data_IF_490945313322
#
_entry.id   IF_490945313322
#
_cell.length_a   1.000
_cell.length_b   1.000
_cell.length_c   1.000
_cell.angle_alpha   90.00
_cell.angle_beta   90.00
_cell.angle_gamma   90.00
#
_symmetry.space_group_name_H-M   'P 1'
#
loop_
_entity.id
_entity.type
_entity.pdbx_description
1 polymer ?
#
# COMPACT_ATOMS: atom_id res chain seq x y z
N UNK A 1 -25.68 10.60 5.99
CA UNK A 1 -25.11 9.05 6.84
C UNK A 1 -23.97 9.00 5.61
N UNK A 2 -22.68 8.76 4.86
CA UNK A 2 -21.98 8.54 4.05
C UNK A 2 -21.32 7.12 4.60
N UNK A 3 -21.91 6.26 4.08
CA UNK A 3 -21.21 4.91 4.37
C UNK A 3 -20.03 4.89 4.23
N UNK A 4 -18.93 4.86 4.73
CA UNK A 4 -17.56 4.57 4.47
C UNK A 4 -17.70 3.70 4.12
N UNK A 5 -17.03 3.22 2.99
CA UNK A 5 -17.38 1.64 1.97
C UNK A 5 -16.06 1.44 2.44
N UNK A 6 -16.35 -0.14 3.31
CA UNK A 6 -15.16 -0.60 4.10
C UNK A 6 -14.26 -1.18 3.01
N UNK A 7 -12.88 -0.50 3.34
CA UNK A 7 -11.65 -1.45 1.96
C UNK A 7 -11.36 -2.73 3.53
N UNK A 8 -11.36 -3.93 2.56
CA UNK A 8 -10.76 -5.25 3.17
C UNK A 8 -9.30 -4.98 3.19
N UNK A 9 -8.93 -4.81 3.67
CA UNK A 9 -7.23 -4.72 4.10
C UNK A 9 -6.82 -5.93 4.44
N UNK A 10 -6.57 -6.92 3.32
CA UNK A 10 -5.90 -8.01 3.41
C UNK A 10 -4.12 -7.67 3.57
N UNK A 11 -3.91 -8.29 4.83
CA UNK A 11 -2.24 -8.47 5.08
C UNK A 11 -1.35 -9.45 3.86
N UNK A 12 -0.94 -9.11 2.84
CA UNK A 12 -0.40 -9.29 1.71
C UNK A 12 0.51 -10.99 2.26
N UNK A 13 -1.07 -11.95 2.36
CA UNK A 13 -0.99 -13.11 2.38
C UNK A 13 -0.99 -13.89 1.38
N UNK A 14 0.25 -13.85 0.77
CA UNK A 14 0.88 -15.15 -0.34
C UNK A 14 0.44 -15.07 -2.06
N UNK A 15 0.18 -14.03 -2.41
CA UNK A 15 -0.17 -13.42 -3.46
C UNK A 15 1.10 -14.11 -4.38
N UNK A 16 1.95 -14.78 -4.87
CA UNK A 16 2.74 -15.41 -5.52
C UNK A 16 3.70 -14.08 -6.03
N UNK A 17 4.84 -14.16 -5.13
CA UNK A 17 5.99 -13.14 -5.07
C UNK A 17 6.65 -13.51 -6.09
N UNK A 18 6.91 -13.07 -7.22
CA UNK A 18 7.50 -13.14 -8.38
C UNK A 18 7.70 -11.27 -9.31
N UNK A 19 6.75 -10.99 -9.10
CA UNK A 19 7.58 -9.57 -10.42
C UNK A 19 6.14 -8.30 -10.47
N UNK A 20 5.22 -8.29 -9.12
CA UNK A 20 4.18 -7.19 -9.27
C UNK A 20 4.74 -5.61 -9.10
N UNK A 21 4.92 -5.32 -10.05
CA UNK A 21 5.11 -3.98 -10.21
C UNK A 21 3.98 -2.88 -9.46
N UNK A 22 3.92 -1.64 -10.02
CA UNK A 22 3.01 -1.17 -9.09
C UNK A 22 2.05 -0.56 -11.01
N UNK A 23 3.16 -0.70 -12.00
CA UNK A 23 2.17 -0.80 -13.32
C UNK A 23 1.24 -1.90 -13.25
N UNK A 24 1.74 -3.24 -13.18
CA UNK A 24 0.70 -4.03 -13.39
C UNK A 24 -0.29 -4.52 -12.34
N UNK A 25 -0.05 -3.50 -10.92
CA UNK A 25 -1.30 -3.16 -9.93
C UNK A 25 -3.03 -2.96 -10.68
N UNK A 26 -3.59 -3.88 -11.08
CA UNK A 26 -4.78 -3.16 -11.31
C UNK A 26 -5.44 -2.27 -11.03
N UNK A 27 -6.56 -1.54 -11.26
CA UNK A 27 -6.50 -0.58 -10.60
C UNK A 27 -7.85 -0.36 -9.63
N UNK A 28 -8.53 -1.77 -8.94
CA UNK A 28 -8.82 -1.92 -7.96
C UNK A 28 -8.47 -2.17 -6.89
N UNK A 29 -7.27 -2.24 -7.22
CA UNK A 29 -6.33 -2.20 -5.85
C UNK A 29 -5.80 -1.03 -5.32
N UNK A 30 -6.12 -0.58 -4.04
CA UNK A 30 -6.00 1.07 -3.02
C UNK A 30 -4.10 0.19 -2.28
N UNK A 31 -3.59 1.13 -2.69
CA UNK A 31 -2.28 1.17 -1.52
C UNK A 31 -2.30 1.52 -0.26
N UNK A 32 -2.09 1.04 1.06
CA UNK A 32 -1.92 1.00 2.38
C UNK A 32 -1.21 0.77 2.90
N UNK A 33 -0.36 1.94 3.29
CA UNK A 33 1.12 2.18 4.16
C UNK A 33 0.35 1.64 5.50
N UNK A 34 0.96 0.51 6.10
CA UNK A 34 1.09 0.54 8.02
C UNK A 34 2.33 0.49 8.72
N UNK A 35 2.22 1.06 9.06
CA UNK A 35 3.29 1.32 10.53
C UNK A 35 4.00 0.26 11.49
N UNK A 36 5.05 -0.30 11.06
CA UNK A 36 5.39 -1.12 12.13
C UNK A 36 5.57 -0.93 13.65
N UNK A 37 5.46 0.12 13.68
CA UNK A 37 5.87 1.03 15.37
C UNK A 37 4.21 1.50 15.76
N UNK A 38 3.63 2.32 15.43
CA UNK A 38 2.33 2.66 16.03
C UNK A 38 1.16 1.67 15.30
N UNK A 39 1.72 1.03 14.50
CA UNK A 39 0.54 0.42 13.57
C UNK A 39 -0.90 1.62 12.85
N UNK A 40 -0.14 3.21 12.76
CA UNK A 40 -0.90 3.85 12.03
C UNK A 40 -1.33 2.93 10.10
N UNK A 41 -2.51 3.29 10.20
CA UNK A 41 -2.56 3.24 8.59
C UNK A 41 -3.20 4.35 7.65
N UNK A 42 -2.31 4.05 6.50
CA UNK A 42 -2.80 5.21 5.71
C UNK A 42 -2.80 4.98 4.17
N UNK A 43 -3.95 5.47 3.31
CA UNK A 43 -3.89 5.04 2.09
C UNK A 43 -2.63 6.30 1.10
N UNK A 44 -1.71 5.45 0.62
CA UNK A 44 -1.36 5.98 -0.85
C UNK A 44 -1.69 6.23 -2.07
N UNK A 45 -1.08 7.28 -2.58
CA UNK A 45 -1.53 7.67 -3.80
C UNK A 45 -0.65 6.76 -4.42
N UNK A 46 -1.38 5.98 -5.46
CA UNK A 46 -0.50 5.10 -6.84
C UNK A 46 -0.05 5.97 -7.61
N UNK A 47 0.13 7.43 -7.74
CA UNK A 47 0.48 8.26 -8.96
C UNK A 47 1.93 8.62 -8.67
N UNK A 48 1.38 9.14 -6.95
CA UNK A 48 2.31 10.12 -6.03
C UNK A 48 3.87 8.54 -5.61
N UNK A 49 3.60 7.23 -5.50
CA UNK A 49 4.42 6.15 -5.63
C UNK A 49 4.90 6.71 -7.12
N UNK A 50 4.38 6.20 -8.19
CA UNK A 50 4.97 6.08 -9.20
C UNK A 50 5.51 7.56 -9.76
N UNK A 51 5.22 8.68 -9.60
CA UNK A 51 6.16 9.95 -9.57
C UNK A 51 7.91 9.86 -8.91
N UNK A 52 7.57 9.30 -7.84
CA UNK A 52 8.96 9.17 -6.46
C UNK A 52 9.62 8.09 -7.37
N UNK A 53 9.13 6.94 -7.49
CA UNK A 53 10.08 5.34 -8.06
C UNK A 53 9.74 5.36 -8.88
N UNK A 54 9.18 5.44 -10.17
CA UNK A 54 8.45 5.11 -11.23
C UNK A 54 7.68 4.05 -11.44
N UNK A 55 6.79 3.71 -12.34
CA UNK A 55 5.82 2.29 -12.47
C UNK A 55 6.48 1.56 -12.64
N UNK A 56 7.76 0.95 -12.72
CA UNK A 56 7.91 -0.31 -12.68
C UNK A 56 9.13 -0.56 -11.90
N UNK A 57 8.39 0.26 -10.02
CA UNK A 57 8.80 -0.23 -8.94
C UNK A 57 8.02 -1.61 -8.49
N UNK A 58 8.97 -2.38 -8.22
CA UNK A 58 8.13 -3.28 -7.26
C UNK A 58 7.49 -3.10 -6.16
N UNK A 59 6.34 -3.77 -5.88
CA UNK A 59 5.68 -3.44 -4.70
C UNK A 59 6.36 -3.76 -3.08
N UNK A 60 7.17 -4.82 -3.24
CA UNK A 60 7.91 -5.54 -2.25
C UNK A 60 8.86 -3.93 -1.50
N UNK A 61 9.51 -3.33 -2.43
CA UNK A 61 10.34 -2.05 -1.91
C UNK A 61 9.94 -0.91 -1.37
N UNK A 62 8.95 -0.81 -1.68
CA UNK A 62 7.49 0.26 -1.50
C UNK A 62 7.95 0.72 0.28
N UNK A 63 7.46 -0.79 0.95
CA UNK A 63 7.18 -0.40 1.93
C UNK A 63 8.46 -0.36 3.42
N UNK A 64 9.66 -0.59 3.12
CA UNK A 64 10.58 0.03 3.63
C UNK A 64 11.09 1.31 3.41
N UNK A 65 11.00 1.96 2.39
CA UNK A 65 10.91 3.16 1.73
C UNK A 65 9.76 4.22 2.63
N UNK A 66 8.86 4.00 3.12
CA UNK A 66 8.09 4.60 3.52
C UNK A 66 8.84 5.08 5.01
N UNK A 67 7.66 6.72 5.31
CA UNK A 67 8.21 7.00 6.51
C UNK A 67 6.99 7.42 7.20
N UNK A 68 6.92 6.85 8.67
CA UNK A 68 5.08 7.25 9.08
C UNK A 68 5.00 8.35 9.31
N UNK A 69 4.20 9.12 8.70
CA UNK A 69 3.46 10.83 9.25
C UNK A 69 3.10 10.56 10.51
N UNK A 70 2.66 9.92 11.25
CA UNK A 70 2.08 9.86 12.51
C UNK A 70 3.19 9.74 13.70
N UNK A 71 4.32 8.77 13.60
CA UNK A 71 5.31 8.76 14.62
C UNK A 71 6.58 9.04 14.14
N UNK A 72 7.37 8.88 13.19
CA UNK A 72 8.39 9.50 11.95
C UNK A 72 9.21 8.15 11.89
N UNK A 73 8.86 6.60 11.99
CA UNK A 73 9.26 5.59 12.21
C UNK A 73 9.79 5.50 10.32
N UNK A 74 11.05 4.65 10.35
CA UNK A 74 10.95 4.10 8.85
C UNK A 74 11.25 2.95 8.67
N UNK A 75 11.46 2.45 9.84
CA UNK A 75 11.65 0.88 9.87
C UNK A 75 10.48 -0.52 10.28
N UNK A 76 10.44 -1.62 9.41
CA UNK A 76 9.85 -2.66 9.42
C UNK A 76 8.26 -1.87 9.43
N UNK A 77 8.18 -1.10 7.93
CA UNK A 77 6.71 -0.56 7.82
C UNK A 77 6.18 -1.14 6.52
N UNK A 78 5.13 -1.49 6.13
CA UNK A 78 4.64 -2.67 5.36
C UNK A 78 3.52 -1.87 4.26
N UNK A 79 3.84 -2.21 3.26
CA UNK A 79 2.82 -1.98 2.34
C UNK A 79 1.73 -2.96 2.10
N UNK A 80 0.67 -2.67 2.02
CA UNK A 80 -0.68 -3.57 2.23
C UNK A 80 -1.44 -3.38 1.13
N UNK A 81 -2.31 -4.36 0.07
CA UNK A 81 -3.04 -4.09 -0.89
C UNK A 81 -4.52 -4.10 -0.08
N UNK A 82 -5.59 -2.92 -0.24
CA UNK A 82 -6.79 -2.79 -0.35
C UNK A 82 -7.37 -3.42 -1.20
N UNK A 83 -8.58 -4.13 -1.47
CA UNK A 83 -9.88 -4.28 -2.36
C UNK A 83 -10.73 -3.40 -2.71
N UNK A 84 -10.84 -2.12 -3.40
CA UNK A 84 -12.25 -1.75 -3.47
C UNK A 84 -13.26 -2.75 -3.54
N UNK A 85 -14.83 -2.55 -2.64
CA UNK A 85 -15.87 -3.47 -3.39
C UNK A 85 -16.24 -2.84 -4.25
N UNK A 86 -15.95 -3.84 -5.60
CA UNK A 86 -17.20 -4.05 -7.18
C UNK A 86 -18.32 -3.99 -6.69
N UNK A 87 -19.15 -3.21 -6.79
CA UNK A 87 -20.22 -3.07 -7.30
C UNK A 87 -21.17 -3.27 -8.60
#
# INVERSE_FOLDING_TARGET
>A
MRHRRSIDLMPREDADDDGATLELLPEWYVLVAKCGKCRHQGRIDRRLVANRRGWGVSLNSIGPALKCVRCGNREGNKLLLGRLPRD
#
